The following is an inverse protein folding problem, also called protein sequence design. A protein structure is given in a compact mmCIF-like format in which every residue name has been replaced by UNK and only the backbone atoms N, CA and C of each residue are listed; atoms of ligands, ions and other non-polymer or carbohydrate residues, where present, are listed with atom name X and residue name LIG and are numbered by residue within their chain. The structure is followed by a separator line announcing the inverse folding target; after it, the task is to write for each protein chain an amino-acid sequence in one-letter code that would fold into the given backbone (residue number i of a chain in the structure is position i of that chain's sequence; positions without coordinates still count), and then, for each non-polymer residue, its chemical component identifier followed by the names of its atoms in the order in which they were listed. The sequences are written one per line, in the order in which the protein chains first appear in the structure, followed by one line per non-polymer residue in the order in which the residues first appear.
data_IF_602011544032
#
_entry.id   IF_602011544032
#
_cell.length_a   1.000
_cell.length_b   1.000
_cell.length_c   1.000
_cell.angle_alpha   90.00
_cell.angle_beta   90.00
_cell.angle_gamma   90.00
#
_symmetry.space_group_name_H-M   'P 1'
#
loop_
_entity.id
_entity.type
_entity.pdbx_description
1 polymer ?
#
# COMPACT_ATOMS: atom_id res chain seq x y z
N UNK A 1 -8.51 0.79 -30.20
CA UNK A 1 -7.86 -0.26 -29.85
C UNK A 1 -7.00 -0.28 -28.52
N UNK A 2 -7.00 -0.20 -27.14
CA UNK A 2 -6.27 -0.22 -26.71
C UNK A 2 -5.98 -1.39 -25.87
N UNK A 3 -4.95 -2.25 -26.12
CA UNK A 3 -4.41 -3.01 -24.63
C UNK A 3 -3.96 -2.50 -23.44
N UNK A 4 -5.47 -3.02 -22.49
CA UNK A 4 -4.82 -2.80 -21.35
C UNK A 4 -4.29 -3.84 -20.92
N UNK A 5 -3.37 -3.47 -20.78
CA UNK A 5 -1.95 -4.18 -19.81
C UNK A 5 -2.66 -4.42 -18.82
N UNK A 6 -2.88 -5.50 -17.79
CA UNK A 6 -3.47 -6.15 -16.86
C UNK A 6 -2.30 -5.74 -15.68
N UNK A 7 -2.15 -4.04 -15.67
CA UNK A 7 -0.82 -4.18 -14.33
C UNK A 7 -1.31 -3.39 -13.23
N UNK A 8 -1.37 -4.81 -12.44
CA UNK A 8 -1.99 -3.85 -11.24
C UNK A 8 -2.07 -2.22 -10.56
N UNK A 9 -3.35 -1.73 -10.24
CA UNK A 9 -2.86 -0.33 -9.74
C UNK A 9 -1.73 0.49 -8.67
N UNK A 10 -0.89 1.20 -8.94
CA UNK A 10 0.47 2.11 -8.46
C UNK A 10 0.33 1.90 -7.40
N UNK A 11 -1.01 1.79 -6.55
CA UNK A 11 -0.24 1.15 -5.34
C UNK A 11 -0.28 0.01 -4.21
N UNK A 12 -0.46 -0.77 -5.32
CA UNK A 12 0.13 -2.39 -5.17
C UNK A 12 1.54 -2.62 -5.61
N UNK A 13 2.10 -1.69 -6.62
CA UNK A 13 3.39 -1.78 -7.00
C UNK A 13 4.62 -2.21 -5.89
N UNK A 14 5.34 -3.48 -6.14
CA UNK A 14 6.15 -3.65 -4.47
C UNK A 14 5.72 -3.68 -3.61
N UNK A 15 4.44 -4.23 -3.57
CA UNK A 15 3.99 -4.79 -1.94
C UNK A 15 4.42 -6.23 -1.91
N UNK A 16 5.10 -6.19 -0.30
CA UNK A 16 5.13 -7.60 -0.22
C UNK A 16 4.35 -7.96 0.34
N UNK A 17 3.82 -9.47 0.42
CA UNK A 17 3.00 -9.98 0.97
C UNK A 17 3.76 -10.89 2.53
N UNK A 18 3.68 -10.80 3.60
CA UNK A 18 4.38 -11.61 4.85
C UNK A 18 4.31 -13.36 4.29
N UNK A 19 5.48 -13.53 4.78
CA UNK A 19 6.06 -15.00 4.55
C UNK A 19 4.85 -16.07 5.43
N UNK A 20 4.30 -15.45 6.16
CA UNK A 20 3.31 -15.96 6.94
C UNK A 20 2.01 -16.32 6.22
N UNK A 21 1.71 -15.77 5.09
CA UNK A 21 0.61 -15.26 4.14
C UNK A 21 0.75 -16.23 2.70
N UNK A 22 1.32 -17.46 2.83
CA UNK A 22 1.41 -18.44 1.68
C UNK A 22 0.44 -18.21 0.51
N UNK A 23 0.55 -17.87 -0.34
CA UNK A 23 -0.27 -18.10 -1.72
C UNK A 23 0.46 -20.22 -2.13
N UNK A 24 -0.47 -20.63 -2.80
CA UNK A 24 -2.11 -20.34 -3.29
C UNK A 24 -3.10 -19.94 -2.30
N UNK A 25 -3.99 -18.88 -2.32
CA UNK A 25 -5.09 -18.53 -1.11
C UNK A 25 -6.53 -18.82 -1.37
N UNK A 26 -7.03 -19.28 -0.98
CA UNK A 26 -8.76 -19.30 -1.35
C UNK A 26 -9.77 -18.78 -0.02
N UNK A 27 -10.70 -18.17 -1.00
CA UNK A 27 -11.96 -17.78 -0.35
C UNK A 27 -12.66 -18.40 0.44
N UNK A 28 -12.72 -18.66 2.09
CA UNK A 28 -13.57 -19.58 2.88
C UNK A 28 -15.17 -19.55 2.38
N UNK A 29 -15.70 -18.57 2.22
CA UNK A 29 -16.99 -18.86 1.68
C UNK A 29 -17.13 -19.14 0.14
N UNK A 30 -16.68 -19.11 -0.69
CA UNK A 30 -16.80 -19.78 -2.44
C UNK A 30 -16.04 -20.68 -2.83
N UNK A 31 -14.94 -20.84 -1.70
CA UNK A 31 -13.45 -21.71 -2.39
C UNK A 31 -12.81 -21.31 -3.68
N UNK A 32 -12.87 -19.86 -3.92
CA UNK A 32 -12.10 -19.19 -4.98
C UNK A 32 -10.74 -19.05 -4.71
N UNK A 33 -9.88 -19.79 -5.63
CA UNK A 33 -8.11 -19.93 -5.51
C UNK A 33 -7.52 -18.41 -5.89
N UNK A 34 -6.64 -18.20 -5.25
CA UNK A 34 -5.95 -17.07 -6.19
C UNK A 34 -4.66 -17.37 -6.15
N UNK A 35 -3.87 -17.32 -7.13
CA UNK A 35 -2.01 -18.04 -7.43
C UNK A 35 -1.08 -16.89 -6.66
N UNK A 36 -1.43 -15.78 -6.33
CA UNK A 36 -0.65 -14.51 -6.20
C UNK A 36 -0.89 -13.64 -5.83
N UNK A 37 -0.41 -12.32 -5.45
CA UNK A 37 -0.75 -11.42 -4.77
C UNK A 37 -1.82 -10.85 -6.35
N UNK A 38 -0.90 -10.36 -7.55
CA UNK A 38 -1.90 -10.19 -8.51
C UNK A 38 -2.86 -10.36 -8.91
N UNK A 39 -3.07 -11.52 -9.17
CA UNK A 39 -4.36 -12.43 -9.21
C UNK A 39 -5.49 -11.86 -8.00
N UNK A 40 -5.17 -11.88 -7.11
CA UNK A 40 -5.91 -11.74 -5.58
C UNK A 40 -6.16 -10.06 -6.01
N UNK A 41 -5.49 -9.30 -6.25
CA UNK A 41 -5.75 -7.77 -6.79
C UNK A 41 -6.82 -7.81 -8.09
N UNK A 42 -6.93 -8.60 -8.77
CA UNK A 42 -7.34 -8.38 -10.34
C UNK A 42 -8.76 -8.86 -10.18
N UNK A 43 -9.01 -10.28 -9.49
CA UNK A 43 -10.05 -11.05 -9.45
C UNK A 43 -10.74 -10.94 -7.85
N UNK A 44 -10.47 -9.44 -6.95
CA UNK A 44 -11.52 -9.22 -5.63
C UNK A 44 -10.62 -7.56 -5.71
N UNK A 45 -12.34 -6.54 -5.24
CA UNK A 45 -12.62 -5.78 -5.70
C UNK A 45 -12.11 -4.90 -4.09
N UNK A 46 -11.97 -3.77 -4.20
CA UNK A 46 -11.52 -3.08 -2.72
C UNK A 46 -12.68 -2.56 -2.13
N UNK A 47 -12.21 -2.35 -0.96
CA UNK A 47 -13.45 -2.17 -0.15
C UNK A 47 -13.74 -0.20 0.22
N UNK A 48 -14.59 0.05 0.30
CA UNK A 48 -14.94 1.41 0.58
C UNK A 48 -14.20 2.36 -0.46
N UNK A 49 -13.88 1.95 -1.77
CA UNK A 49 -13.58 2.65 -2.91
C UNK A 49 -12.13 3.14 -2.73
N UNK A 50 -11.43 2.60 -1.36
CA UNK A 50 -9.92 2.90 -1.13
C UNK A 50 -9.00 2.08 -1.95
N UNK A 51 -7.88 1.84 -1.78
CA UNK A 51 -6.67 0.57 -1.87
C UNK A 51 -6.93 -0.34 -1.16
N UNK A 52 -7.68 -0.47 0.23
CA UNK A 52 -7.92 -1.25 1.02
C UNK A 52 -6.33 -1.35 1.76
N UNK A 53 -5.60 -0.72 1.70
CA UNK A 53 -4.73 -0.92 2.47
C UNK A 53 -4.85 0.02 3.77
N UNK A 54 -4.44 -0.69 4.78
CA UNK A 54 -4.97 -0.65 6.39
C UNK A 54 -3.43 -0.57 7.19
N UNK A 55 -2.98 0.47 8.19
CA UNK A 55 -2.12 0.45 8.73
C UNK A 55 -2.69 -0.18 10.42
N UNK A 56 -2.29 -0.98 11.19
CA UNK A 56 -2.62 -1.34 12.27
C UNK A 56 -1.66 -1.64 13.13
N UNK A 57 -1.41 -1.13 14.41
CA UNK A 57 -0.48 -1.41 15.40
C UNK A 57 -1.11 -2.67 15.66
N UNK A 58 0.12 -3.39 15.88
CA UNK A 58 -0.22 -5.44 16.90
C UNK A 58 0.75 -4.88 17.86
N UNK A 59 0.37 -5.88 18.95
CA UNK A 59 1.26 -5.98 19.83
C UNK A 59 2.53 -6.63 20.21
N UNK A 60 2.39 -8.12 19.16
CA UNK A 60 3.52 -8.62 18.95
C UNK A 60 4.38 -8.28 17.70
N UNK A 61 3.96 -8.15 16.32
CA UNK A 61 5.04 -8.05 15.56
C UNK A 61 5.04 -6.11 15.26
N UNK A 62 4.25 -5.47 16.37
CA UNK A 62 4.50 -3.61 15.35
C UNK A 62 3.54 -3.31 15.04
N UNK A 63 3.93 -2.42 13.76
CA UNK A 63 2.87 -1.95 12.94
C UNK A 63 2.99 -3.12 11.72
N UNK A 64 1.72 -3.56 11.44
CA UNK A 64 1.33 -4.41 10.26
C UNK A 64 0.29 -3.60 9.20
N UNK A 65 0.77 -4.00 8.31
CA UNK A 65 -0.14 -3.49 6.87
C UNK A 65 -1.29 -4.48 6.39
N UNK A 66 -2.69 -4.18 6.03
CA UNK A 66 -3.71 -4.86 5.56
C UNK A 66 -4.11 -4.89 4.41
N UNK A 67 -4.48 -5.42 3.46
CA UNK A 67 -4.60 -5.48 2.61
C UNK A 67 -5.97 -6.02 2.49
N UNK A 68 -6.95 -5.11 2.43
CA UNK A 68 -8.62 -5.59 2.79
C UNK A 68 -9.70 -5.45 1.39
N UNK A 69 -9.89 -6.79 0.77
CA UNK A 69 -10.53 -6.34 -0.58
C UNK A 69 -11.55 -7.38 -0.30
N UNK A 70 -12.65 -7.72 -0.88
CA UNK A 70 -13.88 -7.88 -1.05
C UNK A 70 -14.08 -9.25 -2.71
N UNK A 71 -14.05 -10.64 -2.01
CA UNK A 71 -14.05 -11.23 -3.20
C UNK A 71 -15.42 -11.16 -4.46
N UNK A 72 -15.30 -12.04 -5.19
CA UNK A 72 -16.79 -11.37 -5.84
C UNK A 72 -17.84 -12.22 -5.01
N UNK A 73 -17.95 -13.31 -4.06
CA UNK A 73 -19.30 -13.34 -3.42
C UNK A 73 -19.29 -13.36 -2.13
N UNK A 74 -18.85 -11.54 -2.32
CA UNK A 74 -19.00 -10.63 -1.14
C UNK A 74 -18.61 -10.54 0.01
N UNK A 75 -17.30 -11.96 0.22
CA UNK A 75 -16.68 -12.32 1.80
C UNK A 75 -15.56 -11.30 1.51
N UNK A 76 -15.30 -10.34 2.39
CA UNK A 76 -13.94 -9.61 3.10
C UNK A 76 -13.07 -10.73 3.25
N UNK A 77 -12.03 -10.23 2.58
CA UNK A 77 -10.70 -11.25 2.35
C UNK A 77 -9.27 -9.93 3.10
N UNK A 78 -8.70 -10.34 3.88
CA UNK A 78 -7.18 -9.78 4.19
C UNK A 78 -6.21 -10.25 4.15
N UNK A 79 -5.24 -9.44 3.84
CA UNK A 79 -3.97 -10.14 3.59
C UNK A 79 -2.54 -9.04 4.54
N UNK A 80 -2.00 -9.81 5.01
CA UNK A 80 -0.79 -9.23 5.92
C UNK A 80 0.26 -8.71 4.96
N UNK A 81 0.74 -7.81 4.65
CA UNK A 81 1.81 -7.27 3.83
C UNK A 81 2.77 -6.57 4.94
N UNK A 82 4.38 -6.49 4.09
CA UNK A 82 5.27 -6.07 5.05
C UNK A 82 5.31 -4.26 4.91
N UNK A 83 5.57 -3.74 6.09
CA UNK A 83 5.79 -2.44 6.33
C UNK A 83 6.74 -2.27 5.39
N UNK A 84 7.03 -1.42 4.44
CA UNK A 84 7.89 -1.07 3.82
C UNK A 84 8.87 0.18 4.35
N UNK A 85 8.27 0.97 5.16
CA UNK A 85 8.63 2.38 6.25
C UNK A 85 10.21 1.57 7.00
N UNK A 86 10.88 2.62 6.56
CA UNK A 86 11.58 2.46 7.59
C UNK A 86 11.52 3.18 9.39
N UNK A 87 10.97 2.16 10.23
CA UNK A 87 10.97 2.33 11.69
C UNK A 87 11.58 3.17 12.74
N UNK A 88 13.10 2.95 12.10
CA UNK A 88 13.95 3.54 13.19
C UNK A 88 13.95 4.79 13.45
N UNK A 89 14.85 5.75 14.33
CA UNK A 89 14.79 6.79 14.82
C UNK A 89 15.26 7.48 13.59
N UNK A 90 16.44 7.41 12.72
CA UNK A 90 16.80 7.90 11.60
C UNK A 90 15.96 8.05 10.59
N UNK A 91 15.16 7.24 10.33
CA UNK A 91 13.78 6.83 9.24
C UNK A 91 12.41 8.17 9.57
N UNK A 92 12.65 8.05 10.77
CA UNK A 92 11.53 9.20 11.60
C UNK A 92 12.19 10.66 11.44
N UNK A 93 13.43 10.53 11.60
CA UNK A 93 13.81 12.12 11.84
C UNK A 93 13.41 12.47 10.28
N UNK A 94 14.00 11.35 9.41
CA UNK A 94 14.26 11.96 7.84
C UNK A 94 12.71 12.22 7.30
N UNK A 95 11.64 11.48 7.84
CA UNK A 95 10.34 11.93 7.52
C UNK A 95 10.22 13.56 7.81
N UNK A 96 10.38 13.55 9.68
CA UNK A 96 10.29 14.62 10.09
C UNK A 96 10.47 15.80 9.47
N UNK A 97 11.83 15.66 8.65
CA UNK A 97 12.68 16.40 7.90
C UNK A 97 12.00 17.05 6.57
N UNK A 98 11.77 16.02 6.23
CA UNK A 98 11.35 16.19 4.60
C UNK A 98 9.78 17.32 4.93
N UNK A 99 8.80 16.81 5.95
CA UNK A 99 7.39 17.27 6.28
C UNK A 99 7.98 18.64 6.78
N UNK A 100 8.71 19.24 7.53
CA UNK A 100 9.46 20.78 7.44
C UNK A 100 9.33 21.15 6.10
N UNK A 101 10.54 20.65 4.91
CA UNK A 101 10.71 21.40 4.24
C UNK A 101 9.23 21.66 3.06
N UNK A 102 8.58 20.76 3.43
CA UNK A 102 7.34 20.64 2.70
C UNK A 102 6.29 21.64 3.29
N UNK A 103 6.10 22.36 4.23
CA UNK A 103 5.57 23.12 4.89
C UNK A 103 6.39 24.56 5.09
N UNK A 104 7.45 24.51 4.73
CA UNK A 104 8.37 26.11 4.50
C UNK A 104 7.92 26.01 2.80
N UNK A 105 8.19 25.09 2.01
CA UNK A 105 7.38 25.61 0.40
C UNK A 105 5.95 25.82 0.62
N UNK A 106 5.10 25.47 0.98
CA UNK A 106 4.03 25.93 0.70
C UNK A 106 3.43 26.97 2.14
N UNK A 107 4.43 27.66 2.81
CA UNK A 107 4.51 28.82 3.52
C UNK A 107 4.76 30.20 2.68
N UNK A 108 6.00 29.60 1.51
CA UNK A 108 6.00 30.44 0.63
C UNK A 108 5.75 30.68 -0.98
N UNK A 109 4.73 29.64 -1.12
CA UNK A 109 2.95 30.16 -1.73
C UNK A 109 3.37 28.68 -3.05
N UNK A 110 4.06 27.78 -2.75
CA UNK A 110 4.39 26.75 -3.51
C UNK A 110 2.87 25.17 -2.94
N UNK A 111 2.25 24.84 -3.60
CA UNK A 111 1.13 23.85 -3.91
C UNK A 111 1.76 23.01 -2.87
N UNK A 112 1.23 21.97 -2.20
CA UNK A 112 1.87 21.05 -1.18
C UNK A 112 2.22 19.60 -2.19
N UNK A 113 1.31 19.28 -2.93
CA UNK A 113 1.63 18.57 -4.23
C UNK A 113 2.49 18.84 -5.16
N UNK A 114 2.57 19.65 -5.51
CA UNK A 114 4.29 20.50 -6.01
C UNK A 114 5.95 20.33 -5.10
N UNK A 115 5.46 20.47 -4.27
CA UNK A 115 6.42 21.16 -3.24
C UNK A 115 6.59 19.46 -2.87
N UNK A 116 5.88 18.27 -2.51
CA UNK A 116 6.33 17.22 -2.29
C UNK A 116 6.87 16.03 -3.78
N UNK A 117 6.24 16.96 -4.93
CA UNK A 117 7.33 15.84 -6.15
C UNK A 117 8.75 16.62 -6.56
N UNK A 118 8.98 18.12 -6.09
CA UNK A 118 10.38 18.29 -6.36
C UNK A 118 10.87 17.86 -5.35
N UNK A 119 10.77 18.10 -3.86
CA UNK A 119 11.83 17.43 -2.94
C UNK A 119 11.79 15.89 -3.03
N UNK A 120 11.04 15.42 -3.45
CA UNK A 120 11.16 13.87 -4.00
C UNK A 120 11.93 13.81 -4.82
N UNK A 121 12.08 14.43 -6.10
CA UNK A 121 13.45 14.62 -7.11
C UNK A 121 14.42 14.67 -6.48
N UNK A 122 14.77 16.24 -6.08
CA UNK A 122 15.71 16.44 -5.38
C UNK A 122 16.19 15.22 -4.33
N UNK A 123 15.85 14.40 -3.82
CA UNK A 123 15.94 13.55 -2.49
C UNK A 123 16.78 12.47 -3.07
N UNK A 124 15.98 11.59 -4.34
CA UNK A 124 15.89 10.93 -5.13
C UNK A 124 17.06 10.80 -6.43
N UNK A 125 17.67 12.12 -6.90
CA UNK A 125 18.75 12.14 -7.53
C UNK A 125 19.84 11.71 -6.87
#
# INVERSE_FOLDING_TARGET
MQETGDTAPSHYVGLQVRADESFPRSCVRCNRSFSDLDDFVVRTTPIFGSSGLIERADTVDGTIVLLMRNCACGNSLALRCDDRRDGSEKGAFRRRRFDTMVTLLVEAGVSAPTARAELRRMLHA
#
